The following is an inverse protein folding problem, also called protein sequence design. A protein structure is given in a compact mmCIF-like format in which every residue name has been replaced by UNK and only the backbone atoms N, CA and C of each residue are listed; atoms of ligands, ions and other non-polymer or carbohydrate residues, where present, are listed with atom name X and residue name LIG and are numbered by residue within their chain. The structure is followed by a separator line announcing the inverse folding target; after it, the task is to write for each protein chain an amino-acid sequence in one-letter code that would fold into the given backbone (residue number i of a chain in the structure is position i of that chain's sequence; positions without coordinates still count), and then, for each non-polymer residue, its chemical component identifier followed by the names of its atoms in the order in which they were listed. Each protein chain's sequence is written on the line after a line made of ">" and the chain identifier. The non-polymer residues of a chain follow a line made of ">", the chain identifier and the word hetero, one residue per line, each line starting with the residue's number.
data_IF_691193866318
#
_entry.id   IF_691193866318
#
_cell.length_a   1.000
_cell.length_b   1.000
_cell.length_c   1.000
_cell.angle_alpha   90.00
_cell.angle_beta   90.00
_cell.angle_gamma   90.00
#
_symmetry.space_group_name_H-M   'P 1'
#
loop_
_entity.id
_entity.type
_entity.pdbx_description
1 polymer ?
#
# COMPACT_ATOMS: atom_id res chain seq x y z
N UNK A 1 14.65 34.54 -38.04
CA UNK A 1 13.26 35.72 -38.84
C UNK A 1 13.04 35.08 -36.77
N UNK A 2 13.32 35.94 -35.87
CA UNK A 2 13.30 36.39 -34.47
C UNK A 2 12.00 36.87 -34.34
N UNK A 3 10.97 36.44 -33.45
CA UNK A 3 9.60 36.43 -33.08
C UNK A 3 9.39 36.74 -31.49
N UNK A 4 9.99 37.96 -31.46
CA UNK A 4 9.82 38.22 -29.57
C UNK A 4 8.22 38.42 -29.06
N UNK A 5 7.96 37.73 -27.97
CA UNK A 5 6.13 38.04 -27.62
C UNK A 5 6.61 39.01 -25.63
N UNK A 6 6.04 39.14 -25.87
CA UNK A 6 6.28 40.54 -24.72
C UNK A 6 4.81 40.29 -23.71
N UNK A 7 5.58 40.49 -22.67
CA UNK A 7 4.81 40.24 -21.15
C UNK A 7 4.15 41.42 -21.31
N UNK A 8 2.65 41.42 -20.56
CA UNK A 8 2.28 42.37 -19.94
C UNK A 8 1.50 42.05 -18.67
N UNK A 9 2.29 42.61 -17.68
CA UNK A 9 1.98 43.03 -16.06
C UNK A 9 0.53 43.69 -16.04
N UNK A 10 -0.42 43.40 -15.62
CA UNK A 10 -1.57 44.12 -15.11
C UNK A 10 -2.15 43.89 -13.03
N UNK A 11 -1.31 44.94 -12.63
CA UNK A 11 -1.37 44.98 -10.90
C UNK A 11 -2.41 45.90 -11.13
N UNK A 12 -3.73 45.05 -10.17
CA UNK A 12 -4.96 45.97 -9.53
C UNK A 12 -4.78 45.70 -7.70
N UNK A 13 -4.36 46.92 -7.36
CA UNK A 13 -4.65 47.31 -5.98
C UNK A 13 -6.13 47.08 -5.89
N UNK A 14 -6.35 47.05 -4.56
CA UNK A 14 -7.57 47.15 -3.90
C UNK A 14 -7.21 47.21 -2.50
N UNK A 15 -7.37 49.29 -1.98
CA UNK A 15 -7.35 49.16 -0.77
C UNK A 15 -8.95 49.02 -0.03
N UNK A 16 -9.31 48.40 1.11
CA UNK A 16 -10.43 48.64 1.79
C UNK A 16 -10.45 48.80 3.01
N UNK A 17 -10.48 50.31 3.36
CA UNK A 17 -10.73 50.82 4.79
C UNK A 17 -11.49 49.90 5.82
N UNK A 18 -10.79 50.18 7.56
CA UNK A 18 -11.66 49.90 8.23
C UNK A 18 -12.83 50.77 8.74
N UNK A 19 -13.74 50.38 9.62
CA UNK A 19 -14.37 50.83 10.99
C UNK A 19 -14.90 49.90 11.82
N UNK A 20 -14.45 50.54 12.98
CA UNK A 20 -14.42 49.79 13.90
C UNK A 20 -15.88 50.92 14.64
N UNK A 21 -16.74 49.77 15.44
CA UNK A 21 -17.72 50.06 16.66
C UNK A 21 -18.74 49.00 16.77
N UNK A 22 -18.35 48.82 17.99
CA UNK A 22 -18.44 48.40 19.42
C UNK A 22 -19.11 48.00 20.13
N UNK A 23 -18.78 47.12 21.04
CA UNK A 23 -19.53 46.48 22.41
C UNK A 23 -20.96 45.96 22.77
N UNK A 24 -20.97 44.78 23.20
CA UNK A 24 -21.45 44.30 24.04
C UNK A 24 -21.83 42.71 24.32
N UNK A 25 -21.54 42.08 25.50
CA UNK A 25 -21.89 41.33 25.72
C UNK A 25 -22.59 39.77 25.65
N UNK A 26 -22.50 38.66 25.98
CA UNK A 26 -23.00 37.80 26.01
C UNK A 26 -22.82 36.26 25.38
N UNK A 27 -22.42 35.20 26.01
CA UNK A 27 -22.50 33.93 25.60
C UNK A 27 -23.23 33.67 24.36
N UNK A 28 -22.46 33.60 23.72
CA UNK A 28 -22.92 32.49 22.42
C UNK A 28 -21.47 31.39 22.20
N UNK A 29 -21.45 30.52 22.25
CA UNK A 29 -20.61 29.47 21.73
C UNK A 29 -20.27 29.26 20.16
N UNK A 30 -19.84 30.08 19.96
CA UNK A 30 -19.22 30.50 18.52
C UNK A 30 -18.35 29.34 17.86
N UNK A 31 -18.86 28.81 17.09
CA UNK A 31 -18.78 27.38 16.21
C UNK A 31 -17.54 28.12 15.74
N UNK A 32 -16.52 27.72 15.71
CA UNK A 32 -15.19 28.25 14.97
C UNK A 32 -15.40 27.87 13.95
N UNK A 33 -15.49 29.13 12.33
CA UNK A 33 -15.68 28.84 11.04
C UNK A 33 -14.84 27.65 10.49
N UNK A 34 -15.80 26.44 9.72
CA UNK A 34 -15.20 25.54 9.25
C UNK A 34 -14.28 26.01 7.98
N UNK A 35 -13.16 26.34 8.64
CA UNK A 35 -11.99 26.29 7.80
C UNK A 35 -12.42 25.36 6.27
N UNK A 36 -12.69 25.58 5.13
CA UNK A 36 -12.70 24.41 4.08
C UNK A 36 -11.59 24.26 3.70
N UNK A 37 -10.52 24.87 3.98
CA UNK A 37 -9.11 24.39 3.44
C UNK A 37 -8.52 23.32 3.78
N UNK A 38 -8.01 22.66 2.18
CA UNK A 38 -7.68 21.15 2.00
C UNK A 38 -6.91 20.63 2.96
N UNK A 39 -7.34 19.95 4.31
CA UNK A 39 -6.81 19.24 5.03
C UNK A 39 -5.00 18.90 4.25
N UNK A 40 -4.12 19.25 4.27
CA UNK A 40 -3.20 18.79 4.33
C UNK A 40 -2.52 17.71 5.31
N UNK A 41 -2.85 16.47 4.62
CA UNK A 41 -2.64 15.21 6.31
C UNK A 41 -0.85 15.47 6.00
N UNK A 42 -0.69 15.78 7.30
CA UNK A 42 0.98 15.81 7.82
C UNK A 42 1.64 14.62 7.98
N UNK A 43 2.68 13.76 8.17
CA UNK A 43 2.80 12.39 8.60
C UNK A 43 2.25 13.13 10.26
N UNK A 44 2.21 12.17 10.87
CA UNK A 44 2.16 12.23 12.24
C UNK A 44 3.08 11.75 13.49
N UNK A 45 3.45 13.22 13.98
CA UNK A 45 4.25 13.07 15.34
C UNK A 45 4.09 12.74 16.09
N UNK A 46 4.78 11.64 16.39
CA UNK A 46 3.91 10.50 17.73
C UNK A 46 4.97 11.09 19.19
N UNK A 47 4.23 10.36 20.51
CA UNK A 47 5.14 11.47 21.60
C UNK A 47 6.11 11.21 22.12
N UNK A 48 6.30 10.03 21.06
CA UNK A 48 7.81 9.24 21.28
C UNK A 48 9.20 10.33 20.34
N UNK A 49 8.45 10.86 19.67
CA UNK A 49 9.14 11.95 18.97
C UNK A 49 9.21 10.78 17.26
N UNK A 50 8.90 9.97 16.83
CA UNK A 50 8.73 9.32 15.91
C UNK A 50 7.89 9.98 15.17
N UNK A 51 7.24 9.85 13.56
CA UNK A 51 6.91 10.30 12.19
C UNK A 51 6.32 8.64 11.78
N UNK A 52 4.90 8.50 12.39
CA UNK A 52 3.94 8.05 11.36
C UNK A 52 3.76 8.56 9.58
N UNK A 53 3.81 7.80 8.65
CA UNK A 53 3.23 8.38 7.37
C UNK A 53 2.43 7.01 7.18
N UNK A 54 1.11 7.52 6.93
CA UNK A 54 -0.09 7.26 6.83
C UNK A 54 0.04 7.32 4.86
N UNK A 55 -0.83 6.03 4.39
CA UNK A 55 -1.37 6.04 3.05
C UNK A 55 -2.50 7.14 2.60
N UNK A 56 -3.04 8.04 3.68
CA UNK A 56 -4.29 8.90 3.43
C UNK A 56 -3.45 10.47 2.75
N UNK A 57 -2.27 10.32 3.46
CA UNK A 57 -1.03 11.39 2.55
C UNK A 57 -0.65 11.33 1.47
N UNK A 58 -1.27 10.36 0.86
CA UNK A 58 -1.00 10.15 -0.96
C UNK A 58 -2.21 10.82 -1.62
N UNK A 59 -1.71 11.65 -2.59
CA UNK A 59 -2.41 12.08 -3.83
C UNK A 59 -3.92 10.80 -4.22
N UNK A 60 -5.38 11.23 -3.90
CA UNK A 60 -6.23 10.18 -4.13
C UNK A 60 -6.70 9.88 -5.31
N UNK A 61 -6.21 10.71 -6.35
CA UNK A 61 -6.18 10.63 -7.70
C UNK A 61 -5.34 9.04 -8.17
N UNK A 62 -3.87 8.65 -7.60
CA UNK A 62 -3.39 7.62 -7.42
C UNK A 62 -3.98 6.48 -6.85
N UNK A 63 -5.23 6.55 -6.74
CA UNK A 63 -5.84 5.40 -6.12
C UNK A 63 -6.01 4.25 -7.19
N UNK A 64 -5.83 2.74 -6.81
CA UNK A 64 -5.59 1.79 -7.61
C UNK A 64 -7.24 1.48 -7.91
N UNK A 65 -7.56 0.71 -8.62
CA UNK A 65 -8.84 0.09 -9.01
C UNK A 65 -9.98 0.56 -9.14
N UNK A 66 -10.18 2.10 -9.55
CA UNK A 66 -11.22 2.70 -9.51
C UNK A 66 -13.13 2.71 -9.85
N UNK A 67 -13.10 1.15 -10.35
CA UNK A 67 -13.86 0.77 -10.59
C UNK A 67 -14.10 -1.23 -10.47
N UNK A 68 -13.17 -1.46 -10.14
CA UNK A 68 -12.66 -2.69 -9.06
C UNK A 68 -11.55 -3.01 -8.26
N UNK A 69 -11.83 -3.91 -7.33
CA UNK A 69 -10.86 -4.19 -6.14
C UNK A 69 -9.38 -4.75 -7.20
N UNK A 70 -8.71 -4.26 -8.43
CA UNK A 70 -7.56 -4.49 -9.02
C UNK A 70 -7.30 -4.78 -10.05
N UNK A 71 -8.59 -5.13 -10.75
CA UNK A 71 -8.79 -5.34 -11.85
C UNK A 71 -8.01 -4.22 -13.12
N UNK A 72 -8.11 -3.12 -13.13
CA UNK A 72 -8.04 -2.27 -14.02
C UNK A 72 -5.94 -2.02 -14.33
N UNK A 73 -5.68 -2.50 -12.54
CA UNK A 73 -3.93 -2.63 -12.54
C UNK A 73 -3.61 -3.43 -13.16
N UNK A 74 -4.38 -4.99 -13.40
CA UNK A 74 -3.51 -6.02 -13.58
C UNK A 74 -3.04 -5.97 -15.21
N UNK A 75 -4.32 -5.12 -16.04
CA UNK A 75 -4.04 -5.01 -17.13
C UNK A 75 -3.47 -3.77 -17.83
N UNK A 76 -3.18 -2.75 -17.09
CA UNK A 76 -2.45 -1.58 -16.94
C UNK A 76 -3.00 -0.72 -18.12
N UNK A 77 -4.23 -0.67 -18.22
CA UNK A 77 -4.74 -0.06 -19.67
C UNK A 77 -5.75 1.37 -19.00
N UNK A 78 -5.00 2.33 -19.11
CA UNK A 78 -5.85 3.87 -18.41
C UNK A 78 -5.02 4.38 -17.57
N UNK A 79 -4.14 3.42 -16.48
CA UNK A 79 -3.72 3.76 -15.55
C UNK A 79 -2.54 5.35 -15.94
N UNK A 80 -2.53 6.73 -15.21
CA UNK A 80 -1.52 7.58 -15.45
C UNK A 80 0.05 6.54 -15.78
N UNK A 81 0.67 6.75 -16.26
CA UNK A 81 1.75 6.17 -16.33
C UNK A 81 3.07 7.06 -15.67
N UNK A 82 2.60 7.23 -14.39
CA UNK A 82 3.33 7.46 -12.94
C UNK A 82 4.22 6.28 -12.31
N UNK A 83 5.34 5.70 -12.60
CA UNK A 83 5.90 4.95 -11.67
C UNK A 83 6.30 4.71 -10.51
N UNK A 84 6.26 6.12 -10.09
CA UNK A 84 6.59 6.49 -8.59
C UNK A 84 5.67 7.50 -8.26
N UNK A 85 5.36 7.74 -6.79
CA UNK A 85 4.04 8.29 -6.13
C UNK A 85 4.89 8.66 -4.90
N UNK A 86 4.76 9.46 -4.07
CA UNK A 86 5.24 10.07 -3.02
C UNK A 86 4.20 10.67 -2.02
N UNK A 87 4.34 10.72 -0.62
CA UNK A 87 3.72 11.63 0.15
C UNK A 87 3.37 13.10 -0.10
N UNK A 88 1.91 13.46 0.19
CA UNK A 88 2.09 15.03 -0.15
C UNK A 88 2.29 15.68 1.60
N UNK A 89 3.56 15.15 1.93
CA UNK A 89 3.92 16.35 3.09
C UNK A 89 4.55 16.92 2.80
N UNK A 90 5.03 18.26 3.58
CA UNK A 90 5.98 19.64 2.53
C UNK A 90 7.55 18.71 2.64
N UNK A 91 7.88 17.66 3.38
CA UNK A 91 9.15 17.05 3.19
C UNK A 91 9.18 16.10 2.07
N UNK A 92 8.05 15.17 1.31
CA UNK A 92 8.31 14.38 0.61
C UNK A 92 8.92 13.05 1.80
N UNK A 93 8.54 12.04 2.73
CA UNK A 93 9.42 11.11 3.50
C UNK A 93 8.98 10.10 2.58
N UNK A 94 8.22 9.47 2.15
CA UNK A 94 8.04 8.37 1.69
C UNK A 94 7.55 8.73 0.05
N UNK A 95 8.53 8.06 -0.95
CA UNK A 95 8.40 7.46 -2.17
C UNK A 95 7.89 5.97 -2.59
N UNK A 96 6.83 5.63 -2.99
CA UNK A 96 6.30 4.50 -3.51
C UNK A 96 6.82 3.99 -4.93
N UNK A 97 7.64 2.44 -5.33
CA UNK A 97 7.26 2.70 -6.98
C UNK A 97 6.19 1.86 -6.93
N UNK A 98 5.08 2.38 -7.30
CA UNK A 98 3.94 2.14 -8.37
C UNK A 98 3.91 0.98 -9.46
N UNK A 99 4.93 1.00 -9.68
CA UNK A 99 5.28 0.10 -11.14
C UNK A 99 6.99 0.34 -11.66
N UNK A 100 7.33 -0.99 -11.26
CA UNK A 100 9.00 -1.30 -11.48
C UNK A 100 8.94 -1.70 -13.31
N UNK A 101 9.92 -1.47 -14.32
CA UNK A 101 10.41 -1.40 -15.32
C UNK A 101 11.35 -2.49 -15.31
N UNK A 102 10.88 -3.73 -15.61
CA UNK A 102 11.62 -4.58 -16.26
C UNK A 102 11.52 -5.76 -17.38
N UNK A 103 12.22 -6.07 -18.32
CA UNK A 103 12.57 -6.61 -19.80
C UNK A 103 11.72 -5.40 -20.68
N UNK A 104 11.69 -4.21 -20.19
CA UNK A 104 10.91 -3.21 -21.49
C UNK A 104 9.47 -2.69 -20.74
N UNK A 105 9.16 -3.71 -20.05
CA UNK A 105 7.82 -3.41 -19.54
C UNK A 105 7.64 -2.49 -18.50
N UNK A 106 6.58 -1.57 -18.05
CA UNK A 106 6.55 -0.69 -16.53
C UNK A 106 5.01 -0.78 -16.65
N UNK A 107 4.68 -2.41 -16.08
CA UNK A 107 3.28 -2.42 -15.33
C UNK A 107 3.41 -2.91 -14.00
N UNK A 108 2.15 -2.57 -13.27
CA UNK A 108 2.26 -3.45 -11.86
C UNK A 108 2.47 -5.19 -11.90
N UNK A 109 2.21 -5.55 -13.04
CA UNK A 109 2.58 -6.93 -13.12
C UNK A 109 3.80 -7.25 -13.16
N UNK A 110 4.35 -6.46 -13.38
CA UNK A 110 6.29 -6.51 -13.09
C UNK A 110 6.76 -6.30 -11.54
N UNK A 111 5.88 -6.08 -10.79
CA UNK A 111 5.93 -5.59 -9.47
C UNK A 111 5.84 -4.37 -8.93
N UNK A 112 5.16 -3.93 -8.06
CA UNK A 112 5.17 -2.79 -7.54
C UNK A 112 4.18 -2.24 -6.07
N UNK A 113 3.91 -1.68 -5.99
CA UNK A 113 2.98 -0.84 -4.61
C UNK A 113 2.18 0.24 -5.27
N UNK A 114 0.69 -0.47 -4.95
CA UNK A 114 -0.38 0.40 -5.58
C UNK A 114 -1.13 1.14 -4.57
N UNK A 115 -1.52 2.07 -4.77
CA UNK A 115 -2.45 2.54 -3.08
C UNK A 115 -4.32 1.99 -3.67
N UNK A 116 -4.70 1.73 -2.35
CA UNK A 116 -5.78 1.42 -2.08
C UNK A 116 -6.84 1.98 -1.26
N UNK A 117 -7.89 1.35 -1.29
CA UNK A 117 -9.28 1.29 -0.32
C UNK A 117 -10.45 0.85 0.20
N UNK A 118 -10.02 -0.60 -1.04
CA UNK A 118 -10.89 -1.46 -1.20
C UNK A 118 -11.06 -2.27 0.22
N UNK A 119 -11.68 -2.58 0.68
CA UNK A 119 -12.40 -3.66 1.89
C UNK A 119 -13.27 -5.02 1.09
N UNK A 120 -13.32 -6.30 0.61
CA UNK A 120 -14.09 -6.88 -0.16
C UNK A 120 -13.67 -8.22 0.76
N UNK A 121 -14.18 -8.86 1.63
CA UNK A 121 -14.28 -9.94 1.91
C UNK A 121 -14.93 -11.05 1.59
N UNK A 122 -16.28 -10.67 0.93
CA UNK A 122 -16.96 -11.80 0.63
C UNK A 122 -17.42 -11.45 -1.13
N UNK A 123 -18.23 -12.63 -1.12
CA UNK A 123 -18.63 -12.70 -3.04
C UNK A 123 -19.57 -11.61 -3.30
N UNK A 124 -19.33 -10.35 -3.24
CA UNK A 124 -20.22 -8.63 -3.14
C UNK A 124 -20.89 -9.06 -4.52
N UNK A 125 -20.03 -9.83 -5.80
CA UNK A 125 -20.21 -9.61 -7.27
C UNK A 125 -21.47 -10.78 -7.77
N UNK A 126 -22.07 -11.26 -6.85
CA UNK A 126 -22.95 -12.72 -7.23
C UNK A 126 -22.20 -13.49 -7.84
N UNK A 127 -21.18 -13.68 -8.61
CA UNK A 127 -20.33 -14.65 -9.19
C UNK A 127 -20.47 -15.92 -8.31
N UNK A 128 -20.62 -17.50 -8.88
CA UNK A 128 -20.63 -18.37 -8.09
C UNK A 128 -19.16 -19.28 -8.04
N UNK A 129 -19.17 -19.66 -6.62
CA UNK A 129 -17.29 -19.94 -6.64
C UNK A 129 -16.92 -18.98 -5.68
N UNK A 130 -15.05 -18.97 -5.89
CA UNK A 130 -14.30 -18.76 -5.18
C UNK A 130 -13.79 -18.08 -5.64
N UNK A 131 -14.36 -16.30 -6.32
CA UNK A 131 -14.16 -15.12 -7.50
C UNK A 131 -13.80 -14.03 -6.55
N UNK A 132 -14.14 -14.37 -5.72
CA UNK A 132 -14.11 -12.90 -4.51
C UNK A 132 -12.64 -12.66 -3.60
N UNK A 133 -11.90 -13.88 -3.81
CA UNK A 133 -10.35 -13.76 -3.47
C UNK A 133 -9.47 -14.11 -4.69
N UNK A 134 -10.22 -13.89 -5.97
CA UNK A 134 -9.32 -13.94 -7.36
C UNK A 134 -8.61 -12.76 -7.45
N UNK A 135 -7.51 -12.83 -8.67
CA UNK A 135 -6.79 -11.41 -8.68
C UNK A 135 -8.07 -9.93 -9.30
N UNK A 136 -9.29 -10.37 -9.68
CA UNK A 136 -10.39 -8.85 -9.89
C UNK A 136 -10.15 -8.60 -8.09
N UNK A 137 -9.79 -8.97 -6.97
CA UNK A 137 -10.00 -8.40 -5.94
C UNK A 137 -8.26 -8.45 -5.02
N UNK A 138 -7.30 -8.16 -6.01
CA UNK A 138 -5.70 -8.33 -5.35
C UNK A 138 -5.34 -7.07 -4.86
N UNK A 139 -5.97 -5.42 -4.99
CA UNK A 139 -6.13 -4.58 -4.13
C UNK A 139 -7.19 -4.05 -2.85
N UNK A 140 -7.82 -5.68 -2.65
CA UNK A 140 -8.57 -5.47 -1.59
C UNK A 140 -8.03 -5.73 -0.10
N UNK A 141 -8.14 -5.20 0.88
CA UNK A 141 -7.34 -5.90 2.21
C UNK A 141 -8.32 -6.36 3.10
N UNK A 142 -8.31 -7.02 3.57
CA UNK A 142 -8.81 -8.69 3.94
C UNK A 142 -8.89 -7.87 5.64
N UNK A 143 -9.61 -7.10 6.04
CA UNK A 143 -9.75 -6.25 7.35
C UNK A 143 -11.14 -6.96 7.72
N UNK A 144 -11.19 -7.45 8.50
CA UNK A 144 -12.63 -8.19 9.24
C UNK A 144 -12.76 -7.47 11.16
N UNK A 145 -12.06 -5.84 11.24
CA UNK A 145 -12.71 -4.96 12.40
C UNK A 145 -13.37 -3.99 11.73
N UNK A 146 -13.34 -4.19 9.85
CA UNK A 146 -14.41 -3.19 9.57
C UNK A 146 -15.42 -4.18 9.06
N UNK A 147 -16.82 -3.76 9.09
CA UNK A 147 -18.17 -4.70 9.26
C UNK A 147 -18.45 -4.27 7.62
N UNK A 148 -17.99 -3.27 7.30
CA UNK A 148 -18.42 -2.31 5.99
C UNK A 148 -17.64 -3.18 4.93
N UNK A 149 -17.91 -3.52 3.85
CA UNK A 149 -17.63 -3.64 2.63
C UNK A 149 -17.47 -3.14 1.58
N UNK A 150 -16.83 -2.72 0.35
CA UNK A 150 -16.54 -2.09 -0.34
C UNK A 150 -15.39 -1.02 -0.92
N UNK A 151 -15.26 0.34 -1.60
CA UNK A 151 -14.28 1.14 -1.38
C UNK A 151 -14.59 2.33 -0.49
N UNK A 152 -13.22 2.30 0.20
CA UNK A 152 -13.39 4.07 1.12
C UNK A 152 -14.46 3.86 2.34
N UNK A 153 -13.95 2.63 2.89
CA UNK A 153 -14.62 2.02 4.04
C UNK A 153 -13.64 1.82 5.45
N UNK A 154 -12.81 3.28 5.42
CA UNK A 154 -11.95 3.47 6.42
C UNK A 154 -11.26 1.75 7.12
N UNK A 155 -11.24 1.49 6.16
CA UNK A 155 -10.54 -0.37 5.77
C UNK A 155 -8.72 -0.25 6.15
N UNK A 156 -8.37 1.13 6.09
CA UNK A 156 -6.67 0.77 6.37
C UNK A 156 -6.28 0.87 7.77
N UNK A 157 -5.51 0.77 8.21
CA UNK A 157 -4.91 0.82 9.61
C UNK A 157 -5.56 2.04 10.56
N UNK A 158 -5.11 3.06 9.84
CA UNK A 158 -5.47 4.30 9.90
C UNK A 158 -6.63 5.21 8.62
N UNK A 159 -7.38 5.46 8.50
CA UNK A 159 -8.43 6.29 7.96
C UNK A 159 -8.90 5.57 6.63
N UNK A 160 -8.79 5.34 5.21
CA UNK A 160 -9.24 4.70 4.35
C UNK A 160 -7.84 3.91 3.18
N UNK A 161 -6.92 4.75 3.02
CA UNK A 161 -5.90 4.47 1.97
C UNK A 161 -4.83 3.31 2.83
N UNK A 162 -4.25 2.55 2.03
CA UNK A 162 -2.91 1.89 2.39
C UNK A 162 -2.69 1.24 1.08
N UNK A 163 -1.44 0.97 1.17
CA UNK A 163 -0.29 0.03 0.38
C UNK A 163 -0.95 -0.81 -0.14
N UNK A 164 -0.70 -1.64 -1.46
CA UNK A 164 -1.01 -2.35 -1.74
C UNK A 164 0.63 -3.20 -2.47
N UNK A 165 1.18 -4.05 -1.68
CA UNK A 165 2.70 -4.41 -2.36
C UNK A 165 2.03 -5.60 -3.26
N UNK A 166 3.37 -5.30 -4.32
CA UNK A 166 2.71 -6.84 -5.18
C UNK A 166 4.20 -7.60 -5.68
N UNK A 167 4.50 -8.66 -5.92
CA UNK A 167 5.81 -9.19 -6.60
C UNK A 167 6.54 -10.46 -6.11
N UNK A 168 7.72 -10.28 -6.54
CA UNK A 168 8.58 -11.41 -6.07
C UNK A 168 9.64 -11.68 -7.31
N UNK A 169 10.38 -11.79 -6.93
CA UNK A 169 11.74 -12.91 -7.83
C UNK A 169 12.13 -14.10 -7.15
N UNK A 170 11.89 -14.45 -7.90
CA UNK A 170 13.09 -16.15 -8.16
C UNK A 170 14.04 -16.25 -9.04
N UNK A 171 13.92 -17.65 -9.39
CA UNK A 171 14.89 -18.01 -10.36
C UNK A 171 13.98 -18.35 -11.87
N UNK A 172 13.01 -18.40 -11.86
CA UNK A 172 11.91 -18.29 -12.87
C UNK A 172 11.59 -17.12 -13.29
N UNK A 173 11.46 -15.72 -12.36
CA UNK A 173 10.48 -14.93 -12.92
C UNK A 173 11.72 -14.06 -12.78
N UNK A 174 12.80 -13.30 -12.34
CA UNK A 174 14.06 -12.78 -12.27
C UNK A 174 13.95 -11.81 -13.78
N UNK A 175 13.66 -12.10 -14.91
CA UNK A 175 13.65 -11.59 -16.43
C UNK A 175 12.83 -10.61 -16.70
N UNK A 176 11.62 -10.76 -15.65
CA UNK A 176 10.04 -9.74 -16.29
C UNK A 176 9.27 -8.93 -14.78
N UNK A 177 10.17 -9.66 -13.43
CA UNK A 177 9.46 -9.09 -12.27
C UNK A 177 10.51 -8.33 -11.56
N UNK A 178 10.21 -7.48 -10.69
CA UNK A 178 11.17 -6.84 -9.52
C UNK A 178 10.73 -7.30 -8.28
N UNK A 179 11.36 -6.70 -7.29
CA UNK A 179 10.82 -6.78 -6.19
C UNK A 179 10.23 -5.86 -5.76
N UNK A 180 8.78 -5.28 -5.19
CA UNK A 180 8.32 -4.14 -4.85
C UNK A 180 9.15 -3.36 -3.41
N UNK A 181 8.91 -1.99 -4.10
CA UNK A 181 10.09 -1.13 -3.16
C UNK A 181 9.42 -0.24 -2.99
N UNK A 182 9.23 0.37 -1.39
CA UNK A 182 9.32 1.93 -1.43
C UNK A 182 10.80 2.44 -0.80
N UNK A 183 10.67 3.89 -0.50
CA UNK A 183 12.59 4.71 -0.33
C UNK A 183 12.07 5.33 0.19
N UNK A 184 13.23 6.50 1.05
CA UNK A 184 12.83 7.44 1.74
C UNK A 184 13.35 9.04 1.03
N UNK A 185 13.17 9.63 1.74
CA UNK A 185 14.23 11.13 0.74
C UNK A 185 15.12 11.06 0.69
N UNK A 186 15.71 10.76 2.26
CA UNK A 186 16.82 10.39 3.15
C UNK A 186 16.98 9.49 4.12
N UNK A 187 18.57 8.56 3.94
CA UNK A 187 18.55 6.97 5.02
C UNK A 187 17.68 7.97 6.73
N UNK A 188 16.92 6.70 6.91
CA UNK A 188 16.04 6.97 8.29
C UNK A 188 16.33 5.68 8.70
N UNK A 189 15.66 5.92 10.25
CA UNK A 189 15.27 4.77 10.92
C UNK A 189 13.87 4.17 10.63
N UNK A 190 13.89 2.73 10.03
CA UNK A 190 12.61 2.76 9.95
C UNK A 190 11.98 1.81 11.55
N UNK A 191 11.24 1.84 11.95
CA UNK A 191 10.72 1.51 13.37
C UNK A 191 9.90 0.60 13.17
N UNK A 192 8.97 0.56 12.09
CA UNK A 192 7.70 -0.57 11.89
C UNK A 192 6.79 -0.04 11.20
N UNK A 193 5.80 -0.67 10.36
CA UNK A 193 4.80 -0.63 9.36
C UNK A 193 3.95 -1.41 9.95
N UNK A 194 2.36 -1.22 9.26
CA UNK A 194 1.21 -2.00 9.57
C UNK A 194 1.33 -2.81 8.54
N UNK A 195 0.98 -4.02 8.71
CA UNK A 195 0.33 -5.37 7.58
C UNK A 195 -0.75 -5.92 7.74
N UNK A 196 -1.37 -6.15 6.82
CA UNK A 196 -2.47 -7.10 6.19
C UNK A 196 -2.37 -7.73 5.53
N UNK A 197 -3.38 -9.18 5.28
CA UNK A 197 -3.23 -9.55 4.21
C UNK A 197 -4.68 -9.05 2.96
N UNK A 198 -4.18 -8.99 1.94
CA UNK A 198 -5.08 -8.82 0.86
C UNK A 198 -6.18 -9.65 0.75
N UNK A 199 -7.00 -9.56 0.25
CA UNK A 199 -8.45 -10.53 0.18
C UNK A 199 -7.82 -11.67 -1.12
N UNK A 200 -7.36 -11.65 -1.75
CA UNK A 200 -6.72 -12.53 -2.54
C UNK A 200 -5.65 -13.38 -1.97
N UNK A 201 -4.65 -13.03 -1.63
CA UNK A 201 -3.61 -14.08 -0.86
C UNK A 201 -4.29 -14.72 -0.15
N UNK A 202 -5.36 -14.43 1.09
CA UNK A 202 -5.84 -14.56 2.88
C UNK A 202 -6.66 -15.59 1.42
N UNK A 203 -7.80 -15.57 0.78
CA UNK A 203 -7.99 -16.39 -0.02
C UNK A 203 -7.51 -17.49 -0.56
N UNK A 204 -6.82 -17.53 -1.04
CA UNK A 204 -5.72 -18.55 -1.79
C UNK A 204 -5.11 -19.35 -0.81
N UNK A 205 -4.82 -18.74 0.50
CA UNK A 205 -4.22 -20.03 1.47
C UNK A 205 -5.26 -20.10 2.54
N UNK A 206 -6.47 -20.13 2.66
CA UNK A 206 -7.66 -20.72 3.17
C UNK A 206 -8.06 -21.61 2.12
N UNK A 207 -9.12 -21.11 0.74
CA UNK A 207 -9.46 -22.23 0.13
C UNK A 207 -8.47 -23.02 -0.79
N UNK A 208 -7.26 -22.28 -1.27
CA UNK A 208 -6.88 -22.66 -2.29
C UNK A 208 -7.14 -21.91 -3.61
N UNK A 209 -6.22 -22.39 -4.95
CA UNK A 209 -7.37 -22.49 -6.09
C UNK A 209 -6.73 -22.92 -6.99
N UNK A 210 -7.03 -23.13 -8.19
CA UNK A 210 -6.97 -24.37 -9.18
C UNK A 210 -5.41 -23.89 -10.21
N UNK A 211 -4.69 -23.14 -9.31
CA UNK A 211 -3.12 -22.46 -9.97
C UNK A 211 -2.42 -23.02 -8.88
N UNK A 212 -2.40 -23.57 -8.09
CA UNK A 212 -1.37 -24.52 -6.90
C UNK A 212 -1.15 -25.72 -7.45
N UNK A 213 0.17 -26.26 -6.93
CA UNK A 213 0.66 -27.24 -7.42
C UNK A 213 0.06 -28.62 -7.49
N UNK A 214 -1.27 -28.72 -6.54
CA UNK A 214 -2.51 -29.55 -6.71
C UNK A 214 -2.79 -30.49 -7.97
N UNK A 215 -3.02 -28.73 -8.76
CA UNK A 215 -3.85 -28.93 -9.78
C UNK A 215 -5.70 -28.72 -9.55
N UNK A 216 -5.97 -29.04 -8.23
CA UNK A 216 -7.66 -28.30 -7.58
C UNK A 216 -7.25 -27.27 -6.37
N UNK A 217 -8.41 -26.72 -6.38
CA UNK A 217 -8.36 -25.65 -5.20
C UNK A 217 -7.81 -26.35 -3.74
N UNK A 218 -6.67 -25.98 -3.27
CA UNK A 218 -6.03 -27.22 -2.18
C UNK A 218 -6.22 -26.06 -0.59
N UNK A 219 -6.46 -26.04 0.45
CA UNK A 219 -6.29 -25.03 1.43
C UNK A 219 -4.74 -25.50 2.15
N UNK A 220 -3.82 -24.32 1.71
CA UNK A 220 -2.63 -24.22 2.57
C UNK A 220 -2.36 -25.20 3.50
N UNK A 221 -3.17 -25.47 4.44
CA UNK A 221 -3.18 -26.13 5.64
C UNK A 221 -2.91 -27.86 5.57
N UNK A 222 -4.19 -27.67 4.40
CA UNK A 222 -4.11 -29.46 4.19
C UNK A 222 -2.80 -29.53 3.34
N UNK A 223 -2.19 -29.17 2.68
CA UNK A 223 -0.97 -28.65 2.05
C UNK A 223 0.20 -29.02 3.21
N UNK A 224 0.03 -28.60 4.31
CA UNK A 224 1.32 -28.67 5.44
C UNK A 224 2.09 -27.52 4.94
N UNK A 225 1.59 -26.47 4.38
CA UNK A 225 2.40 -25.65 3.75
C UNK A 225 2.75 -24.26 4.82
N UNK A 226 3.67 -23.12 3.90
CA UNK A 226 3.92 -22.25 5.02
C UNK A 226 4.16 -20.95 3.32
N UNK A 227 3.59 -19.70 3.95
CA UNK A 227 4.03 -18.66 2.88
C UNK A 227 4.39 -17.28 3.99
N UNK A 228 5.19 -16.64 3.51
CA UNK A 228 5.94 -15.54 4.09
C UNK A 228 6.41 -14.48 3.47
N UNK A 229 6.59 -13.25 3.89
CA UNK A 229 6.96 -11.77 3.37
C UNK A 229 8.46 -11.90 3.73
N UNK A 230 9.86 -11.33 3.09
CA UNK A 230 10.67 -10.69 3.44
C UNK A 230 10.53 -9.27 3.29
N UNK A 231 10.77 -8.54 4.13
CA UNK A 231 11.03 -7.41 4.52
C UNK A 231 12.52 -7.24 4.34
N UNK A 232 13.50 -6.53 3.06
CA UNK A 232 15.14 -5.74 2.99
C UNK A 232 15.38 -4.90 3.03
N UNK A 233 15.82 -4.53 4.26
CA UNK A 233 16.17 -2.66 4.21
C UNK A 233 17.48 -2.58 3.68
N UNK A 234 17.96 -1.56 2.91
CA UNK A 234 19.10 -1.18 2.32
C UNK A 234 19.80 0.23 2.89
N UNK A 235 20.53 0.32 2.68
CA UNK A 235 21.36 1.87 2.64
C UNK A 235 21.36 2.51 1.54
N UNK A 236 22.05 3.95 1.43
CA UNK A 236 22.01 4.64 0.82
C UNK A 236 22.44 4.10 -0.55
N UNK A 237 23.55 3.38 -0.28
CA UNK A 237 25.19 2.68 -0.93
C UNK A 237 24.15 1.40 -1.93
N UNK A 238 23.04 1.27 -1.40
CA UNK A 238 22.44 -0.32 -2.29
C UNK A 238 22.82 -1.31 -1.29
N UNK A 239 23.72 -1.16 -0.15
CA UNK A 239 24.01 -2.45 0.64
C UNK A 239 22.87 -3.07 1.34
N UNK A 240 22.80 -4.05 1.57
CA UNK A 240 21.90 -5.10 2.52
C UNK A 240 22.35 -4.62 3.88
N UNK A 241 21.34 -4.01 4.74
CA UNK A 241 21.65 -3.98 6.07
C UNK A 241 21.29 -5.08 6.75
N UNK A 242 19.77 -5.37 6.41
CA UNK A 242 19.15 -6.64 7.08
C UNK A 242 17.87 -6.96 6.32
N UNK A 243 17.92 -8.21 6.54
CA UNK A 243 16.18 -9.34 5.93
C UNK A 243 15.68 -9.57 7.20
N UNK A 244 14.00 -9.47 6.98
CA UNK A 244 13.22 -9.25 8.01
C UNK A 244 12.24 -10.04 7.55
N UNK A 245 11.74 -11.15 8.72
CA UNK A 245 10.36 -12.21 7.97
C UNK A 245 9.90 -12.37 9.01
N UNK A 246 8.54 -12.31 7.76
CA UNK A 246 7.04 -12.70 8.47
C UNK A 246 6.00 -13.81 8.24
N UNK A 247 5.89 -15.00 8.97
CA UNK A 247 5.28 -15.63 8.23
C UNK A 247 3.77 -15.11 8.20
N UNK A 248 2.92 -15.44 7.26
CA UNK A 248 1.87 -15.03 6.81
C UNK A 248 1.06 -16.20 6.85
N UNK A 249 1.32 -17.58 6.93
CA UNK A 249 1.00 -18.45 6.95
C UNK A 249 2.05 -19.54 7.52
N UNK A 250 1.80 -20.70 8.48
CA UNK A 250 3.21 -21.73 8.63
C UNK A 250 1.73 -22.93 9.36
N UNK A 251 1.68 -24.17 8.10
CA UNK A 251 1.12 -25.27 8.98
C UNK A 251 2.15 -26.77 8.74
N UNK A 252 3.39 -26.41 8.64
CA UNK A 252 3.99 -27.46 8.62
C UNK A 252 4.28 -28.08 9.98
N UNK A 253 4.09 -30.02 9.46
CA UNK A 253 4.94 -31.01 10.62
C UNK A 253 6.12 -29.97 11.33
N UNK A 254 5.75 -30.16 13.00
CA UNK A 254 6.48 -29.87 13.70
C UNK A 254 6.79 -28.38 14.09
N UNK A 255 6.58 -27.27 13.41
CA UNK A 255 6.29 -26.04 13.70
C UNK A 255 4.44 -25.50 14.48
N UNK A 256 5.19 -24.26 15.14
CA UNK A 256 3.99 -23.87 15.89
C UNK A 256 3.36 -23.56 14.21
N UNK A 257 1.84 -23.38 14.57
CA UNK A 257 0.88 -23.39 13.70
C UNK A 257 0.62 -21.34 13.47
N UNK A 258 0.68 -20.90 12.17
CA UNK A 258 0.25 -19.65 11.86
C UNK A 258 -0.62 -19.68 10.93
N UNK A 259 -2.17 -18.91 11.59
CA UNK A 259 -3.11 -18.66 10.49
C UNK A 259 -3.13 -17.74 10.31
N UNK A 260 -3.55 -17.17 8.90
CA UNK A 260 -3.35 -16.08 8.37
C UNK A 260 -4.30 -14.96 9.01
N UNK A 261 -3.64 -13.58 8.88
CA UNK A 261 -4.35 -12.42 10.05
C UNK A 261 -5.05 -12.32 8.94
N UNK A 262 -6.58 -11.85 9.74
CA UNK A 262 -7.57 -11.35 8.94
C UNK A 262 -7.78 -9.24 9.73
N UNK A 263 -7.08 -8.69 10.42
CA UNK A 263 -6.40 -7.56 10.87
C UNK A 263 -5.51 -7.18 10.41
N UNK A 264 -5.09 -5.35 10.83
CA UNK A 264 -4.37 -4.95 10.35
C UNK A 264 -2.97 -6.07 11.92
N UNK A 265 -1.78 -5.64 11.91
CA UNK A 265 -0.72 -6.35 12.99
C UNK A 265 0.11 -5.38 12.34
N UNK A 266 0.89 -5.24 13.53
CA UNK A 266 2.35 -4.22 13.67
C UNK A 266 3.13 -5.24 13.48
N UNK A 267 4.31 -4.31 12.54
CA UNK A 267 5.32 -5.33 12.72
C UNK A 267 6.66 -4.59 12.76
N UNK A 268 7.41 -4.78 14.09
CA UNK A 268 8.20 -4.10 14.49
C UNK A 268 10.12 -4.50 13.92
N UNK A 269 10.34 -3.34 13.20
CA UNK A 269 11.76 -3.43 12.26
C UNK A 269 12.80 -3.40 12.58
N UNK A 270 12.96 -1.59 13.57
CA UNK A 270 14.23 -0.95 14.31
C UNK A 270 15.81 -1.26 13.49
N UNK A 271 15.44 -0.67 11.86
CA UNK A 271 16.49 -0.76 11.57
C UNK A 271 17.00 0.63 10.93
N UNK A 272 18.36 0.76 11.47
CA UNK A 272 18.59 2.02 11.81
C UNK A 272 19.50 2.38 10.03
N UNK A 273 19.54 3.47 8.96
CA UNK A 273 20.10 4.07 8.17
C UNK A 273 19.58 3.03 7.03
N UNK A 274 18.43 3.27 6.94
CA UNK A 274 17.58 2.50 6.04
C UNK A 274 17.30 3.74 4.67
N UNK A 275 17.72 3.67 3.76
CA UNK A 275 17.25 4.61 2.39
C UNK A 275 16.41 3.41 1.83
N UNK A 276 16.21 2.27 1.44
CA UNK A 276 15.12 1.80 0.87
C UNK A 276 14.71 0.35 1.43
N UNK A 277 13.34 -0.18 0.89
CA UNK A 277 13.18 -1.41 1.32
C UNK A 277 12.33 -1.63 0.23
N UNK A 278 12.41 -3.47 0.17
CA UNK A 278 12.20 -4.00 -1.05
C UNK A 278 11.50 -5.43 -0.21
N UNK A 279 10.05 -5.70 -0.94
CA UNK A 279 9.38 -7.17 -0.85
C UNK A 279 9.75 -8.00 -1.39
N UNK A 280 9.80 -9.83 -0.68
CA UNK A 280 10.01 -10.88 -1.93
C UNK A 280 9.19 -11.55 -0.55
N UNK A 281 8.78 -12.81 -1.49
CA UNK A 281 7.85 -13.80 -0.43
C UNK A 281 8.11 -15.07 -1.27
N UNK A 282 7.76 -15.48 -0.22
CA UNK A 282 8.51 -17.73 0.17
C UNK A 282 7.14 -18.06 0.53
N UNK A 283 7.53 -19.42 -0.25
CA UNK A 283 6.06 -20.07 -0.02
C UNK A 283 6.14 -21.57 -0.69
N UNK A 284 5.65 -22.30 0.22
CA UNK A 284 5.84 -23.93 -0.05
C UNK A 284 4.99 -24.50 -1.29
N UNK A 285 3.79 -23.71 -1.59
CA UNK A 285 3.18 -23.65 -2.73
C UNK A 285 3.83 -23.28 -3.83
N UNK A 286 4.53 -24.03 -4.77
CA UNK A 286 5.27 -23.52 -6.00
C UNK A 286 5.35 -24.21 -7.29
N UNK A 287 5.58 -24.29 -8.38
CA UNK A 287 5.46 -25.16 -9.51
C UNK A 287 6.48 -24.51 -10.24
N UNK A 288 6.31 -25.16 -11.40
CA UNK A 288 7.35 -24.83 -13.27
C UNK A 288 7.11 -23.26 -12.96
N UNK A 289 6.35 -22.48 -12.75
CA UNK A 289 6.35 -21.34 -13.20
C UNK A 289 6.76 -20.02 -11.52
N UNK A 290 7.31 -20.84 -10.76
CA UNK A 290 7.47 -20.40 -9.48
C UNK A 290 6.19 -20.32 -8.64
N UNK A 291 6.34 -19.19 -7.96
CA UNK A 291 5.39 -19.25 -6.52
C UNK A 291 3.63 -19.10 -6.81
N UNK A 292 2.96 -20.30 -6.66
CA UNK A 292 1.65 -20.52 -6.67
C UNK A 292 0.58 -19.17 -5.86
N UNK A 293 1.66 -19.37 -4.79
CA UNK A 293 0.50 -18.25 -3.69
C UNK A 293 0.35 -17.13 -3.98
N UNK A 294 -0.49 -16.22 -4.40
CA UNK A 294 -0.62 -14.73 -4.77
C UNK A 294 0.40 -14.08 -3.69
N UNK A 295 1.08 -13.55 -4.24
CA UNK A 295 1.85 -12.41 -3.39
C UNK A 295 2.02 -11.23 -3.13
N UNK A 296 1.07 -11.10 -2.44
CA UNK A 296 0.60 -9.75 -2.33
C UNK A 296 0.43 -9.48 -0.72
N UNK A 297 0.64 -8.45 -0.29
CA UNK A 297 0.18 -8.22 1.08
C UNK A 297 -0.15 -6.82 1.26
N UNK A 298 -1.09 -5.56 1.90
CA UNK A 298 -1.14 -4.56 2.79
C UNK A 298 -0.23 -4.27 3.55
N UNK A 299 0.16 -2.90 3.24
CA UNK A 299 1.15 -2.00 3.88
C UNK A 299 0.61 -0.64 4.96
N UNK A 300 0.83 -0.21 5.71
CA UNK A 300 0.22 1.01 6.25
C UNK A 300 0.59 1.82 7.21
N UNK A 301 0.78 2.65 7.88
CA UNK A 301 1.40 3.82 9.06
C UNK A 301 2.84 3.44 9.23
N UNK A 302 3.68 3.76 7.84
CA UNK A 302 5.02 3.47 7.95
C UNK A 302 5.55 4.40 9.34
N UNK A 303 6.19 4.22 10.14
CA UNK A 303 6.47 4.78 11.69
C UNK A 303 8.45 5.12 11.02
N UNK A 304 9.07 5.96 11.05
CA UNK A 304 10.40 6.16 11.04
C UNK A 304 10.68 6.83 12.22
N UNK A 305 11.74 7.53 11.99
CA UNK A 305 12.93 8.11 13.27
C UNK A 305 14.11 8.53 12.65
#
# INVERSE_FOLDING_TARGET
>A
MKRKLRFLAGACLFTATALFSGCSSDDDFLMAPVDSGTSQTRAVTNPDGTLTITFDDFDPSMLAGPTSAGENLYSYQGYPQVTTIYDNTPEEYLFLSMFNTVGGSTEYSSGGIALSNWNIRSNQSGNTGDWWYSYLNQCSVYNTAVEAEGQNKEAGHSGSNFGVVYGYVDVYNQAWMAKPEFYFNVPRKLVGLWICNTSYTYGVITYGNQFGSTGVATPLKEMKGYFQVNLECYDANGGLIRTYKRLLADYRNGQQQVDPITTWDYWEINAEGVQSVKFNFEGSDSGAYGLNTPAYICIDDITIQ
#
